data_IF_176590921123
#
_entry.id   IF_176590921123
#
_cell.length_a   1.000
_cell.length_b   1.000
_cell.length_c   1.000
_cell.angle_alpha   90.00
_cell.angle_beta   90.00
_cell.angle_gamma   90.00
#
_symmetry.space_group_name_H-M   'P 1'
#
loop_
_entity.id
_entity.type
_entity.pdbx_description
1 polymer ?
#
# COMPACT_ATOMS: atom_id res chain seq x y z
N UNK A 1 28.23 -4.70 16.44
CA UNK A 1 27.62 -3.98 14.57
C UNK A 1 26.39 -4.29 13.98
N UNK A 2 24.96 -3.78 14.09
CA UNK A 2 23.90 -4.38 13.16
C UNK A 2 24.41 -3.99 11.60
N UNK A 3 24.78 -5.16 10.97
CA UNK A 3 24.59 -4.70 9.11
C UNK A 3 23.47 -4.47 9.07
N UNK A 4 23.47 -3.60 8.44
CA UNK A 4 22.42 -3.40 7.76
C UNK A 4 22.08 -4.10 6.11
N UNK A 5 21.05 -4.87 5.30
CA UNK A 5 21.03 -5.36 4.08
C UNK A 5 21.04 -4.06 3.27
N UNK A 6 21.54 -3.48 2.63
CA UNK A 6 21.18 -2.51 1.47
C UNK A 6 21.47 -3.33 0.43
N UNK A 7 20.28 -2.99 -0.10
CA UNK A 7 19.93 -3.50 -2.27
C UNK A 7 20.55 -2.73 -3.16
N UNK A 8 21.69 -2.78 -4.51
CA UNK A 8 21.93 -2.16 -4.86
C UNK A 8 20.79 -2.34 -6.46
N UNK A 9 20.91 -1.06 -7.01
CA UNK A 9 19.71 -0.82 -8.27
C UNK A 9 19.29 -1.97 -8.48
N UNK A 10 20.24 -3.00 -9.19
CA UNK A 10 19.88 -4.24 -9.36
C UNK A 10 19.15 -5.24 -8.78
N UNK A 11 18.63 -5.01 -7.93
CA UNK A 11 18.58 -5.55 -7.06
C UNK A 11 17.19 -5.24 -5.97
N UNK A 12 16.96 -3.70 -6.19
CA UNK A 12 16.03 -2.56 -5.71
C UNK A 12 14.57 -2.77 -6.79
N UNK A 13 15.40 -2.79 -8.20
CA UNK A 13 14.35 -2.91 -9.24
C UNK A 13 13.66 -4.74 -9.30
N UNK A 14 13.47 -5.13 -8.00
CA UNK A 14 12.72 -6.12 -7.94
C UNK A 14 11.64 -6.07 -7.37
N UNK A 15 11.42 -4.57 -7.05
CA UNK A 15 10.52 -4.21 -5.40
C UNK A 15 9.54 -3.33 -6.35
N UNK A 16 8.20 -3.25 -6.14
CA UNK A 16 7.53 -1.98 -6.39
C UNK A 16 7.02 -1.81 -4.68
N UNK A 17 6.52 -0.67 -4.23
CA UNK A 17 5.79 -0.14 -3.50
C UNK A 17 4.15 0.08 -3.53
N UNK A 18 3.37 -0.59 -3.45
CA UNK A 18 2.13 -0.15 -4.04
C UNK A 18 1.26 0.49 -2.43
N UNK A 19 0.72 1.52 -2.98
CA UNK A 19 0.24 2.39 -2.22
C UNK A 19 -1.46 2.51 -2.23
N UNK A 20 -1.95 2.53 -1.49
CA UNK A 20 -3.88 2.76 -1.55
C UNK A 20 -4.19 3.55 -0.40
N UNK A 21 -5.18 4.59 -0.54
CA UNK A 21 -6.04 5.03 -0.01
C UNK A 21 -7.70 4.42 -0.45
N UNK A 22 -8.03 3.72 0.44
CA UNK A 22 -9.37 2.97 0.90
C UNK A 22 -10.30 3.39 1.94
N UNK A 23 -11.63 3.46 1.35
CA UNK A 23 -12.73 3.09 1.77
C UNK A 23 -12.40 2.36 3.47
N UNK A 24 -12.83 2.68 5.00
CA UNK A 24 -12.70 1.60 5.64
C UNK A 24 -13.23 0.69 5.91
N UNK A 25 -14.56 0.62 5.24
CA UNK A 25 -15.18 -0.60 4.97
C UNK A 25 -14.53 -1.76 3.88
N UNK A 26 -13.52 -1.35 3.17
CA UNK A 26 -12.89 -2.66 2.28
C UNK A 26 -11.57 -2.53 3.09
N UNK A 27 -11.09 -2.33 4.25
CA UNK A 27 -9.47 -2.45 4.29
C UNK A 27 -9.86 -3.92 4.69
N UNK A 28 -10.54 -4.57 5.64
CA UNK A 28 -10.20 -5.50 5.63
C UNK A 28 -10.01 -6.82 4.30
N UNK A 29 -10.52 -6.47 3.18
CA UNK A 29 -10.62 -7.28 1.94
C UNK A 29 -9.45 -6.75 1.35
N UNK A 30 -8.65 -5.72 1.58
CA UNK A 30 -7.43 -5.10 0.75
C UNK A 30 -6.53 -6.07 1.84
N UNK A 31 -6.52 -5.92 2.92
CA UNK A 31 -5.32 -6.62 3.17
C UNK A 31 -5.21 -8.28 3.62
N UNK A 32 -6.15 -8.60 3.59
CA UNK A 32 -6.84 -10.21 2.82
C UNK A 32 -6.21 -10.08 1.51
N UNK A 33 -6.71 -9.37 0.75
CA UNK A 33 -6.18 -9.83 -0.76
C UNK A 33 -4.94 -9.13 -0.86
N UNK A 34 -4.10 -8.58 -0.37
CA UNK A 34 -2.55 -8.41 -0.14
C UNK A 34 -1.61 -9.46 0.25
N UNK A 35 -1.90 -9.59 1.29
CA UNK A 35 -1.70 -11.14 1.77
C UNK A 35 -1.49 -12.73 0.88
N UNK A 36 -3.08 -12.20 0.65
CA UNK A 36 -3.00 -13.94 -0.48
C UNK A 36 -2.65 -14.14 -1.85
N UNK A 37 -2.32 -12.60 -2.48
CA UNK A 37 -1.55 -12.35 -3.34
C UNK A 37 -0.23 -12.19 -4.11
N UNK A 38 0.72 -12.40 -2.75
CA UNK A 38 2.13 -12.28 -3.03
C UNK A 38 2.35 -10.91 -2.09
N UNK A 39 1.62 -9.63 -1.66
CA UNK A 39 2.00 -8.57 -1.21
C UNK A 39 2.47 -8.62 0.45
N UNK A 40 3.25 -7.94 0.87
CA UNK A 40 3.31 -8.06 1.97
C UNK A 40 3.09 -6.37 2.76
N UNK A 41 2.12 -6.14 4.06
CA UNK A 41 1.34 -5.24 4.17
C UNK A 41 3.04 -4.40 4.82
N UNK A 42 3.11 -3.17 4.33
CA UNK A 42 4.36 -2.55 5.67
C UNK A 42 3.18 -1.84 6.75
N UNK A 43 2.15 -1.26 6.47
CA UNK A 43 1.58 -0.02 7.14
C UNK A 43 0.02 0.19 6.87
N UNK A 44 -0.40 0.00 7.71
CA UNK A 44 -2.38 0.64 7.42
C UNK A 44 -2.50 1.88 8.77
N UNK A 45 -2.67 2.77 8.29
CA UNK A 45 -3.46 3.66 9.27
C UNK A 45 -4.57 4.98 8.88
N UNK A 46 -5.29 4.90 9.43
CA UNK A 46 -6.35 6.23 9.80
C UNK A 46 -5.75 6.93 8.97
N UNK A 47 -6.73 7.93 7.66
CA UNK A 47 -6.54 9.18 7.09
C UNK A 47 -7.90 9.66 6.56
N UNK A 48 -7.60 10.87 6.47
CA UNK A 48 -8.91 11.18 5.63
C UNK A 48 -8.65 11.11 4.13
N UNK A 49 -10.06 10.64 3.80
CA UNK A 49 -10.07 11.03 2.11
C UNK A 49 -9.76 11.99 1.62
N UNK A 50 -9.79 12.03 0.18
CA UNK A 50 -9.14 12.93 -1.03
C UNK A 50 -10.26 13.88 -1.39
N UNK A 51 -11.23 14.27 -0.81
CA UNK A 51 -12.02 15.30 -0.98
C UNK A 51 -11.89 16.20 0.25
N UNK A 52 -12.22 17.26 -0.06
CA UNK A 52 -11.96 18.48 0.83
C UNK A 52 -12.55 18.90 2.01
N UNK A 53 -14.00 17.95 1.99
CA UNK A 53 -14.89 18.08 2.93
C UNK A 53 -14.33 16.61 4.42
N UNK A 54 -13.86 15.66 3.78
CA UNK A 54 -13.08 14.52 4.28
C UNK A 54 -11.99 14.97 4.97
N UNK A 55 -11.24 16.15 4.28
CA UNK A 55 -9.99 16.23 4.97
C UNK A 55 -10.33 17.39 6.34
N UNK A 56 -11.20 18.57 5.60
CA UNK A 56 -11.69 19.60 6.63
C UNK A 56 -12.15 18.90 8.10
N UNK A 57 -13.10 17.60 7.99
CA UNK A 57 -13.64 16.49 9.16
C UNK A 57 -12.60 16.14 10.10
N UNK A 58 -12.03 15.61 9.30
CA UNK A 58 -10.65 15.14 10.16
C UNK A 58 -9.42 16.30 10.86
N UNK A 59 -9.40 17.44 10.43
CA UNK A 59 -9.22 18.35 10.98
C UNK A 59 -9.79 18.59 12.08
N UNK A 60 -11.44 18.46 12.33
CA UNK A 60 -11.62 18.83 13.07
C UNK A 60 -12.51 17.66 13.78
N UNK A 61 -11.41 16.92 13.83
CA UNK A 61 -11.64 15.78 15.01
C UNK A 61 -13.17 14.81 14.67
N UNK A 62 -13.31 14.68 13.62
CA UNK A 62 -14.27 13.00 13.13
C UNK A 62 -13.21 12.74 12.88
N UNK A 63 -14.49 11.39 13.32
CA UNK A 63 -13.33 10.01 12.63
C UNK A 63 -13.08 9.68 10.90
N UNK A 64 -12.13 9.17 10.53
CA UNK A 64 -11.69 9.01 9.68
C UNK A 64 -12.04 7.84 8.48
N UNK A 65 -12.59 8.27 7.39
CA UNK A 65 -13.44 7.41 6.86
C UNK A 65 -13.09 6.66 5.93
N UNK A 66 -11.27 6.91 5.42
CA UNK A 66 -10.53 5.80 4.85
C UNK A 66 -9.08 5.89 5.64
N UNK A 67 -8.42 4.83 5.57
CA UNK A 67 -7.21 4.45 5.14
C UNK A 67 -5.85 4.54 4.38
N UNK A 68 -4.96 4.33 4.74
CA UNK A 68 -3.70 4.69 4.34
C UNK A 68 -2.63 3.68 4.02
N UNK A 69 -2.62 2.76 3.09
CA UNK A 69 -2.11 1.26 2.99
C UNK A 69 -0.87 1.01 2.22
N UNK A 70 0.38 0.94 2.80
CA UNK A 70 1.51 0.91 2.42
C UNK A 70 1.64 -0.72 2.44
N UNK A 71 1.73 -1.51 0.91
CA UNK A 71 2.40 -2.50 0.52
C UNK A 71 3.05 -2.90 -0.16
N UNK A 72 4.76 -3.65 0.11
CA UNK A 72 5.23 -4.17 -1.05
C UNK A 72 4.94 -5.69 -1.90
N UNK A 73 5.60 -5.71 -2.71
CA UNK A 73 5.54 -6.95 -3.45
C UNK A 73 6.37 -6.97 -4.65
N UNK A 74 6.68 -7.85 -5.41
CA UNK A 74 7.92 -7.91 -6.04
C UNK A 74 7.27 -7.53 -7.67
N UNK A 75 8.47 -6.54 -8.38
CA UNK A 75 8.06 -6.36 -9.69
C UNK A 75 7.38 -7.10 -10.42
N UNK A 76 7.67 -8.02 -10.67
CA UNK A 76 7.38 -8.75 -11.76
C UNK A 76 5.72 -9.44 -11.81
N UNK A 77 5.37 -9.22 -10.41
CA UNK A 77 3.56 -9.55 -10.31
C UNK A 77 3.37 -7.85 -10.27
N UNK A 78 3.82 -7.22 -10.48
CA UNK A 78 2.84 -5.97 -9.81
C UNK A 78 2.11 -5.23 -10.79
N UNK A 79 1.96 -5.81 -12.21
CA UNK A 79 0.62 -5.60 -13.27
C UNK A 79 -0.21 -6.07 -12.94
N UNK A 80 -0.41 -7.51 -12.75
CA UNK A 80 -1.22 -8.76 -12.42
C UNK A 80 -1.88 -8.07 -10.89
N UNK A 81 -1.16 -7.81 -10.28
CA UNK A 81 -1.64 -7.74 -8.67
C UNK A 81 -2.62 -6.11 -8.33
N UNK A 82 -2.06 -5.02 -9.07
CA UNK A 82 -2.67 -4.16 -9.29
C UNK A 82 -3.97 -3.99 -9.88
N UNK A 83 -3.92 -4.79 -11.14
CA UNK A 83 -4.89 -4.96 -12.42
C UNK A 83 -5.94 -6.14 -11.41
N UNK A 84 -5.98 -6.74 -10.41
CA UNK A 84 -6.76 -7.44 -9.69
C UNK A 84 -7.27 -7.14 -8.47
N UNK A 85 -6.40 -6.30 -7.58
CA UNK A 85 -7.23 -5.64 -6.54
C UNK A 85 -7.74 -4.54 -6.78
N UNK A 86 -8.07 -3.83 -7.99
CA UNK A 86 -8.80 -2.34 -8.80
C UNK A 86 -10.07 -3.09 -8.98
N UNK A 87 -10.07 -4.55 -9.70
CA UNK A 87 -10.99 -4.93 -10.16
C UNK A 87 -11.93 -5.67 -8.37
N UNK A 88 -11.59 -6.58 -8.18
CA UNK A 88 -11.89 -6.92 -7.34
C UNK A 88 -12.57 -5.85 -5.93
N UNK A 89 -11.56 -5.07 -5.42
CA UNK A 89 -12.19 -3.90 -4.55
C UNK A 89 -12.57 -2.83 -4.93
N UNK A 90 -12.95 -2.92 -6.61
CA UNK A 90 -13.61 -1.97 -7.11
C UNK A 90 -13.20 0.02 -6.53
N UNK A 91 -12.02 -0.08 -6.74
CA UNK A 91 -10.83 0.92 -6.41
C UNK A 91 -11.18 2.29 -7.62
N UNK A 92 -11.60 2.19 -9.19
CA UNK A 92 -11.84 2.62 -9.91
C UNK A 92 -13.20 3.11 -9.68
N UNK A 93 -13.99 3.20 -8.89
CA UNK A 93 -15.35 3.39 -8.64
C UNK A 93 -15.29 4.70 -7.63
N UNK A 94 -15.38 5.88 -8.25
CA UNK A 94 -15.38 7.12 -7.19
C UNK A 94 -15.47 6.62 -5.91
N UNK A 95 -15.31 7.28 -5.05
CA UNK A 95 -15.37 7.09 -3.56
C UNK A 95 -15.00 6.11 -3.12
N UNK A 96 -14.68 5.21 -3.44
CA UNK A 96 -13.73 3.64 -2.67
C UNK A 96 -12.19 3.88 -2.49
N UNK A 97 -12.11 5.16 -3.26
CA UNK A 97 -10.37 5.02 -3.01
C UNK A 97 -9.39 5.42 -4.33
N UNK A 98 -8.14 4.94 -4.06
CA UNK A 98 -7.08 4.96 -5.00
C UNK A 98 -6.27 4.30 -4.66
N UNK A 99 -5.54 4.02 -5.91
CA UNK A 99 -3.84 3.03 -5.50
C UNK A 99 -3.01 3.75 -6.46
N UNK A 100 -1.67 3.53 -5.67
CA UNK A 100 -0.63 3.87 -6.57
C UNK A 100 0.52 3.24 -6.81
N UNK A 101 1.44 3.13 -7.73
CA UNK A 101 2.76 2.18 -7.60
C UNK A 101 3.96 2.88 -7.69
N UNK A 102 4.91 2.68 -6.66
CA UNK A 102 5.80 3.57 -6.40
C UNK A 102 7.23 3.25 -6.92
N UNK A 103 8.16 3.48 -7.07
CA UNK A 103 9.51 2.67 -7.35
C UNK A 103 10.55 2.87 -5.92
N UNK A 104 10.98 1.72 -5.81
CA UNK A 104 11.57 1.49 -4.86
C UNK A 104 13.14 2.17 -5.11
N UNK A 105 13.52 3.34 -4.77
CA UNK A 105 15.11 3.91 -4.70
C UNK A 105 16.01 2.86 -3.94
N UNK A 106 15.83 2.23 -3.18
CA UNK A 106 16.50 2.21 -2.11
C UNK A 106 16.12 0.99 -0.78
N UNK A 107 16.98 0.37 -0.27
CA UNK A 107 16.64 -0.97 0.84
C UNK A 107 17.49 -0.85 1.71
N UNK A 108 17.06 -0.25 3.14
CA UNK A 108 17.94 -0.59 4.41
C UNK A 108 17.24 -1.82 5.07
N UNK A 109 17.90 -2.99 5.91
CA UNK A 109 17.50 -3.57 7.23
C UNK A 109 18.42 -4.86 7.25
N UNK A 110 17.77 -5.37 8.42
CA UNK A 110 18.63 -6.23 8.72
C UNK A 110 18.62 -7.76 8.17
N UNK A 111 17.47 -7.80 7.62
CA UNK A 111 16.86 -8.50 6.76
C UNK A 111 16.57 -8.29 5.58
N UNK A 112 16.41 -8.92 4.45
CA UNK A 112 15.68 -8.75 3.08
C UNK A 112 14.17 -8.33 3.46
N UNK A 113 13.74 -7.82 2.49
CA UNK A 113 12.51 -7.02 2.53
C UNK A 113 11.11 -7.46 2.45
N UNK A 114 11.07 -8.92 2.64
CA UNK A 114 10.14 -10.04 2.14
C UNK A 114 10.50 -10.71 3.66
N UNK A 115 11.19 -10.74 4.51
CA UNK A 115 11.88 -11.12 5.69
C UNK A 115 11.46 -10.66 6.85
N UNK A 116 10.56 -11.19 7.66
CA UNK A 116 10.01 -11.01 9.31
C UNK A 116 11.44 -10.94 10.01
#
# INVERSE_FOLDING_TARGET
>A
VIVSRTLYPSQINELSICAFVIKKQKLDDLLEFIVNNGGRVVSAVPCAGVSRNEIVDAINGYSFGFYFVLAMCQKEITDIFMMNVVKELEINKHTNGKAFVLDVLGYMGAKGPFVE
#
